data_IF_015659318150
#
_entry.id   IF_015659318150
#
_cell.length_a   1.000
_cell.length_b   1.000
_cell.length_c   1.000
_cell.angle_alpha   90.00
_cell.angle_beta   90.00
_cell.angle_gamma   90.00
#
_symmetry.space_group_name_H-M   'P 1'
#
loop_
_entity.id
_entity.type
_entity.pdbx_description
1 polymer ?
#
# COMPACT_ATOMS: atom_id res chain seq x y z
N UNK A 1 1.88 19.99 -24.41
CA UNK A 1 0.81 20.03 -24.04
C UNK A 1 1.45 20.35 -22.38
N UNK A 2 1.29 21.51 -21.63
CA UNK A 2 1.26 21.93 -20.19
C UNK A 2 1.67 20.70 -19.38
N UNK A 3 2.29 20.34 -18.52
CA UNK A 3 1.77 19.46 -17.49
C UNK A 3 0.56 19.22 -16.45
N UNK A 4 -0.19 18.17 -16.24
CA UNK A 4 -1.13 18.72 -15.52
C UNK A 4 -1.16 19.29 -14.11
N UNK A 5 -1.88 20.26 -13.24
CA UNK A 5 -1.94 20.20 -11.80
C UNK A 5 -2.50 18.88 -10.89
N UNK A 6 -1.86 18.33 -10.25
CA UNK A 6 -1.83 17.10 -9.65
C UNK A 6 -2.84 17.13 -7.86
N UNK A 7 -3.70 16.78 -7.72
CA UNK A 7 -4.62 16.53 -6.59
C UNK A 7 -4.03 15.57 -6.11
N UNK A 8 -3.69 15.67 -5.11
CA UNK A 8 -3.55 13.97 -3.82
C UNK A 8 -4.54 14.16 -2.51
N UNK A 9 -5.05 13.65 -2.39
CA UNK A 9 -5.86 13.06 -1.37
C UNK A 9 -5.18 12.28 -0.44
N UNK A 10 -5.01 12.45 0.93
CA UNK A 10 -3.84 12.30 1.75
C UNK A 10 -2.67 13.10 2.05
N UNK A 11 -2.41 13.57 3.36
CA UNK A 11 -1.10 13.97 3.72
C UNK A 11 0.22 13.60 4.48
N UNK A 12 -0.34 11.99 4.37
CA UNK A 12 0.76 11.32 5.39
C UNK A 12 2.03 11.15 4.60
N UNK A 13 2.71 10.30 4.86
CA UNK A 13 4.32 9.95 4.58
C UNK A 13 4.06 9.32 2.58
N UNK A 14 3.27 8.57 2.27
CA UNK A 14 2.82 8.56 0.76
C UNK A 14 2.92 9.83 0.19
N UNK A 15 1.67 10.54 0.77
CA UNK A 15 1.70 11.84 0.24
C UNK A 15 3.22 12.58 -0.17
N UNK A 16 3.56 12.83 0.78
CA UNK A 16 4.75 13.49 1.12
C UNK A 16 5.79 12.68 0.21
N UNK A 17 6.07 11.97 -0.37
CA UNK A 17 6.66 11.31 -1.10
C UNK A 17 6.20 11.47 -2.20
N UNK A 18 5.29 11.03 -2.62
CA UNK A 18 4.69 11.82 -4.00
C UNK A 18 4.98 12.93 -4.63
N UNK A 19 4.14 13.85 -3.37
CA UNK A 19 4.52 15.12 -4.00
C UNK A 19 5.87 15.54 -3.82
N UNK A 20 6.77 15.10 -3.33
CA UNK A 20 8.80 14.91 -3.77
C UNK A 20 8.92 14.61 -5.29
N UNK A 21 7.89 13.76 -5.52
CA UNK A 21 8.25 12.58 -6.79
C UNK A 21 7.75 13.68 -7.50
N UNK A 22 6.70 14.43 -7.86
CA UNK A 22 6.08 15.19 -8.86
C UNK A 22 6.89 16.72 -9.00
N UNK A 23 7.30 16.91 -7.55
CA UNK A 23 7.61 18.30 -7.93
C UNK A 23 9.26 17.92 -8.68
N UNK A 24 9.87 16.62 -8.57
CA UNK A 24 11.27 16.40 -9.64
C UNK A 24 10.59 16.43 -10.74
N UNK A 25 9.48 16.37 -11.25
CA UNK A 25 8.92 16.37 -12.85
C UNK A 25 8.31 17.45 -12.84
N UNK A 26 8.22 18.80 -12.03
CA UNK A 26 8.19 19.71 -12.66
C UNK A 26 6.35 19.50 -12.70
N UNK A 27 5.76 18.63 -12.21
CA UNK A 27 4.55 18.97 -11.79
C UNK A 27 4.22 19.45 -10.19
N UNK A 28 2.90 20.19 -11.05
CA UNK A 28 2.56 20.77 -9.28
C UNK A 28 1.61 20.31 -8.33
N UNK A 29 1.90 20.10 -7.51
CA UNK A 29 0.91 19.54 -6.37
C UNK A 29 -0.04 20.35 -5.29
N UNK A 30 -1.24 19.88 -5.53
CA UNK A 30 -2.45 20.16 -4.38
C UNK A 30 -2.79 18.61 -3.18
N UNK A 31 -2.59 18.95 -2.07
CA UNK A 31 -2.58 17.97 -1.35
C UNK A 31 -3.97 18.44 -0.36
N UNK A 32 -4.70 17.56 -0.33
CA UNK A 32 -6.10 17.76 0.62
C UNK A 32 -6.14 16.80 1.79
N UNK A 33 -6.19 17.30 2.92
CA UNK A 33 -5.76 16.59 3.91
C UNK A 33 -7.07 16.29 5.38
N UNK A 34 -7.58 15.48 5.87
CA UNK A 34 -8.02 16.04 7.10
C UNK A 34 -7.55 15.75 8.54
N UNK A 35 -5.82 16.43 8.24
CA UNK A 35 -5.07 16.19 9.37
C UNK A 35 -4.34 17.33 9.47
N UNK A 36 -4.65 18.27 10.16
CA UNK A 36 -4.12 20.01 10.28
C UNK A 36 -2.41 19.61 10.36
N UNK A 37 -1.37 18.79 10.67
CA UNK A 37 -0.48 18.41 11.28
C UNK A 37 0.65 17.35 10.09
N UNK A 38 -0.06 17.07 8.76
CA UNK A 38 -0.45 15.90 7.99
C UNK A 38 1.48 16.44 7.50
N UNK A 39 2.62 15.62 7.26
CA UNK A 39 3.61 16.03 6.86
C UNK A 39 4.10 16.34 5.36
N UNK A 40 2.69 15.67 4.85
CA UNK A 40 2.71 16.45 3.35
C UNK A 40 2.63 17.90 2.96
N UNK A 41 2.30 18.81 4.17
CA UNK A 41 2.48 20.06 4.21
C UNK A 41 3.57 20.70 3.42
N UNK A 42 4.81 20.07 4.06
CA UNK A 42 6.57 20.44 3.98
C UNK A 42 6.73 20.03 2.60
N UNK A 43 6.02 19.19 1.58
CA UNK A 43 6.40 18.71 0.35
C UNK A 43 5.19 19.45 -0.70
N UNK A 44 4.15 19.75 -0.35
CA UNK A 44 2.77 20.50 -1.64
C UNK A 44 3.30 21.81 -2.08
N UNK A 45 2.89 21.91 -2.86
CA UNK A 45 3.06 23.34 -3.46
C UNK A 45 1.99 24.40 -2.82
N UNK A 46 0.78 23.37 -2.66
CA UNK A 46 -0.24 23.65 -1.87
C UNK A 46 -1.17 22.93 -0.72
N UNK A 47 -1.83 23.11 0.34
CA UNK A 47 -2.11 22.39 1.18
C UNK A 47 -3.56 22.98 1.64
N UNK A 48 -4.65 22.14 1.55
CA UNK A 48 -5.90 22.29 1.65
C UNK A 48 -6.34 21.36 3.33
N UNK A 49 -6.15 21.86 3.88
CA UNK A 49 -6.72 21.11 5.40
C UNK A 49 -8.67 21.40 5.53
N UNK A 50 -9.21 20.17 5.86
CA UNK A 50 -10.65 20.13 5.63
C UNK A 50 -11.15 18.34 5.87
N UNK A 51 -12.14 18.61 6.06
CA UNK A 51 -12.82 17.32 6.18
C UNK A 51 -13.24 16.96 4.39
N UNK A 52 -13.20 15.60 4.15
CA UNK A 52 -13.11 15.22 2.85
C UNK A 52 -15.04 15.12 2.80
N UNK A 53 -15.87 15.41 3.66
CA UNK A 53 -17.34 15.28 3.25
C UNK A 53 -18.03 16.75 3.47
N UNK A 54 -16.86 17.83 3.55
CA UNK A 54 -17.25 19.04 3.04
C UNK A 54 -16.95 19.75 1.83
N UNK A 55 -18.38 19.78 1.11
CA UNK A 55 -18.59 19.94 -0.65
C UNK A 55 -17.67 21.05 -1.01
N UNK A 56 -17.58 22.05 0.15
CA UNK A 56 -17.21 23.50 -0.22
C UNK A 56 -15.27 22.84 -0.16
N UNK A 57 -14.86 22.37 0.55
CA UNK A 57 -13.68 22.05 0.80
C UNK A 57 -13.29 21.50 -0.70
N UNK A 58 -13.87 20.49 -0.95
CA UNK A 58 -13.56 19.04 -2.04
C UNK A 58 -13.78 20.58 -3.33
N UNK A 59 -14.66 21.18 -3.56
CA UNK A 59 -14.88 22.29 -5.02
C UNK A 59 -13.52 23.18 -4.49
N UNK A 60 -12.90 23.60 -3.71
CA UNK A 60 -12.05 24.27 -3.77
C UNK A 60 -10.49 23.41 -3.98
N UNK A 61 -10.61 22.29 -3.71
CA UNK A 61 -9.76 21.86 -4.15
C UNK A 61 -9.75 21.38 -6.04
N UNK A 62 -10.77 20.99 -6.37
CA UNK A 62 -10.77 20.67 -7.69
C UNK A 62 -10.89 21.57 -8.33
N UNK A 63 -11.22 22.74 -7.80
CA UNK A 63 -10.88 24.02 -9.06
C UNK A 63 -9.71 24.24 -9.24
N UNK A 64 -8.40 23.42 -8.10
CA UNK A 64 -6.98 23.82 -8.62
C UNK A 64 -6.12 22.66 -9.32
N UNK A 65 -6.78 21.43 -9.78
CA UNK A 65 -6.47 20.69 -9.82
C UNK A 65 -7.06 20.17 -11.47
N UNK A 66 -6.61 19.37 -12.22
CA UNK A 66 -6.97 18.57 -13.31
C UNK A 66 -6.91 17.08 -13.31
N UNK A 67 -6.41 16.49 -12.60
CA UNK A 67 -6.95 15.20 -12.15
C UNK A 67 -6.40 15.01 -10.20
N UNK A 68 -6.49 13.77 -9.98
CA UNK A 68 -6.85 13.35 -8.72
C UNK A 68 -6.04 11.79 -8.51
N UNK A 69 -5.49 11.96 -7.76
CA UNK A 69 -4.60 10.55 -6.90
C UNK A 69 -4.73 10.60 -5.15
N UNK A 70 -4.65 9.50 -4.84
CA UNK A 70 -4.88 9.41 -3.51
C UNK A 70 -3.95 8.40 -3.13
N UNK A 71 -3.36 8.53 -1.46
CA UNK A 71 -2.37 7.44 -0.89
C UNK A 71 -2.70 6.38 0.07
N UNK A 72 -4.03 7.01 -0.14
CA UNK A 72 -4.41 5.52 0.85
C UNK A 72 -5.45 5.17 0.62
N UNK A 73 -5.83 4.15 0.99
CA UNK A 73 -7.29 3.09 0.38
C UNK A 73 -8.62 3.44 1.02
N UNK A 74 -8.10 3.60 2.48
CA UNK A 74 -9.86 4.03 3.68
C UNK A 74 -10.54 5.36 3.14
N UNK A 75 -9.95 6.01 2.02
CA UNK A 75 -11.19 6.86 1.74
C UNK A 75 -12.80 6.74 1.40
N UNK A 76 -13.48 7.09 1.71
CA UNK A 76 -14.59 6.32 1.33
C UNK A 76 -15.17 6.74 0.09
N UNK A 77 -15.46 5.31 -0.50
CA UNK A 77 -15.79 5.40 -2.02
C UNK A 77 -16.42 6.31 -2.56
N UNK A 78 -17.93 6.81 -1.52
CA UNK A 78 -18.50 7.81 -2.26
C UNK A 78 -18.08 9.27 -2.16
N UNK A 79 -17.01 9.29 -1.59
CA UNK A 79 -16.20 10.95 -2.38
C UNK A 79 -15.49 10.82 -3.07
N UNK A 80 -14.50 9.43 -3.47
CA UNK A 80 -13.88 9.26 -4.51
C UNK A 80 -14.73 9.51 -5.89
N UNK A 81 -15.95 8.62 -5.64
CA UNK A 81 -16.92 8.69 -6.47
C UNK A 81 -17.38 10.12 -7.50
N UNK A 82 -17.64 10.98 -6.51
CA UNK A 82 -18.65 12.13 -6.34
C UNK A 82 -17.12 13.44 -7.51
N UNK A 83 -15.89 13.12 -6.74
CA UNK A 83 -14.79 13.91 -7.15
C UNK A 83 -14.58 13.10 -8.66
N UNK A 84 -14.40 11.82 -9.23
CA UNK A 84 -14.75 11.11 -10.28
C UNK A 84 -15.60 11.95 -11.62
N UNK A 85 -16.84 12.50 -10.81
CA UNK A 85 -17.83 12.92 -11.69
C UNK A 85 -17.53 14.31 -12.38
N UNK A 86 -16.31 14.79 -11.07
CA UNK A 86 -15.95 15.92 -11.82
C UNK A 86 -14.32 16.06 -12.25
N UNK A 87 -13.45 15.37 -12.04
CA UNK A 87 -11.95 15.53 -12.19
C UNK A 87 -11.51 13.81 -12.34
N UNK A 88 -10.90 13.33 -13.56
CA UNK A 88 -10.68 11.74 -13.06
C UNK A 88 -9.77 11.45 -11.83
N UNK A 89 -10.22 10.63 -11.39
CA UNK A 89 -9.23 10.13 -10.05
C UNK A 89 -8.87 8.32 -10.47
N UNK A 90 -7.46 8.43 -10.30
CA UNK A 90 -6.37 7.38 -10.69
C UNK A 90 -5.59 7.43 -9.40
N UNK A 91 -5.92 5.46 -9.06
CA UNK A 91 -6.63 4.58 -9.68
C UNK A 91 -8.26 4.75 -9.42
N UNK A 92 -8.83 3.90 -10.26
CA UNK A 92 -10.14 4.60 -10.20
C UNK A 92 -10.74 4.26 -8.70
N UNK A 93 -12.19 5.14 -8.60
CA UNK A 93 -12.88 4.77 -7.21
C UNK A 93 -13.28 3.37 -6.67
N UNK A 94 -13.64 2.30 -8.19
CA UNK A 94 -14.54 0.90 -8.41
C UNK A 94 -13.45 0.17 -7.78
N UNK A 95 -12.11 0.56 -8.19
CA UNK A 95 -10.85 -0.25 -7.69
C UNK A 95 -10.91 -0.03 -6.14
N UNK A 96 -11.00 0.98 -5.65
CA UNK A 96 -10.96 1.50 -4.35
C UNK A 96 -11.70 0.45 -3.26
N UNK A 97 -12.72 0.74 -3.67
CA UNK A 97 -14.26 0.19 -3.04
C UNK A 97 -13.65 -1.80 -3.26
N UNK A 98 -13.62 -2.15 -4.44
CA UNK A 98 -13.09 -3.68 -4.47
C UNK A 98 -12.13 -4.19 -3.57
N UNK A 99 -11.22 -3.32 -3.16
CA UNK A 99 -9.82 -3.72 -2.50
C UNK A 99 -9.99 -3.54 -0.69
N UNK A 100 -10.84 -2.40 -0.55
CA UNK A 100 -11.10 -2.01 0.80
C UNK A 100 -11.72 -3.39 1.39
N UNK A 101 -12.71 -3.92 0.87
CA UNK A 101 -12.97 -5.03 1.51
C UNK A 101 -12.66 -6.78 1.52
N UNK A 102 -12.12 -7.30 2.24
CA UNK A 102 -11.10 -8.63 2.18
C UNK A 102 -11.67 -9.93 1.61
N UNK A 103 -13.51 -9.82 1.62
CA UNK A 103 -13.91 -10.94 0.66
C UNK A 103 -13.95 -10.57 -0.77
N UNK A 104 -14.39 -9.73 -1.39
CA UNK A 104 -14.41 -9.39 -2.24
C UNK A 104 -13.03 -9.30 -3.15
N UNK A 105 -11.54 -8.32 -2.52
CA UNK A 105 -10.80 -8.57 -2.88
C UNK A 105 -10.49 -10.31 -3.05
N UNK A 106 -10.61 -10.72 -2.04
CA UNK A 106 -10.23 -12.17 -2.33
C UNK A 106 -10.69 -13.07 -3.61
N UNK A 107 -12.19 -12.93 -3.39
CA UNK A 107 -13.11 -13.27 -4.46
C UNK A 107 -12.59 -12.88 -6.07
N UNK A 108 -12.24 -11.69 -5.69
CA UNK A 108 -11.47 -11.17 -7.76
C UNK A 108 -10.14 -12.15 -7.46
N UNK A 109 -9.27 -12.01 -6.72
CA UNK A 109 -8.18 -12.39 -6.87
C UNK A 109 -7.86 -14.31 -7.30
N UNK A 110 -8.91 -15.14 -6.44
CA UNK A 110 -9.21 -16.21 -6.94
C UNK A 110 -9.87 -16.57 -8.20
N UNK A 111 -11.26 -15.52 -8.03
CA UNK A 111 -11.52 -15.54 -10.39
C UNK A 111 -10.33 -15.53 -10.72
N UNK A 112 -9.58 -14.78 -10.87
CA UNK A 112 -8.55 -14.86 -11.79
C UNK A 112 -7.43 -15.53 -11.92
N UNK A 113 -7.65 -17.13 -10.76
CA UNK A 113 -6.33 -18.06 -10.77
C UNK A 113 -4.80 -17.46 -9.79
N UNK A 114 -5.27 -16.85 -9.04
CA UNK A 114 -4.40 -16.13 -8.30
C UNK A 114 -5.03 -17.15 -6.77
N UNK A 115 -4.21 -17.78 -6.17
CA UNK A 115 -4.30 -18.35 -5.01
C UNK A 115 -4.08 -17.56 -4.17
N UNK A 116 -4.78 -17.92 -3.21
CA UNK A 116 -5.21 -16.86 -1.43
C UNK A 116 -4.94 -17.80 -0.29
N UNK A 117 -4.76 -18.01 0.68
CA UNK A 117 -4.75 -18.01 1.49
C UNK A 117 -6.62 -18.50 1.93
N UNK A 118 -6.59 -20.32 2.43
CA UNK A 118 -7.84 -20.51 2.48
C UNK A 118 -9.23 -19.66 3.39
N UNK A 119 -10.21 -19.32 2.96
CA UNK A 119 -11.12 -18.91 4.00
C UNK A 119 -11.84 -19.01 3.88
N UNK A 120 -13.15 -18.48 4.77
CA UNK A 120 -14.83 -18.74 4.97
C UNK A 120 -14.92 -17.23 5.22
N UNK A 121 -16.38 -16.65 4.92
CA UNK A 121 -16.95 -15.70 4.99
C UNK A 121 -18.14 -15.91 6.69
N UNK A 122 -17.87 -14.85 7.51
CA UNK A 122 -18.12 -14.98 8.65
C UNK A 122 -18.82 -13.99 9.53
N UNK A 123 -20.02 -14.07 9.75
CA UNK A 123 -21.43 -13.07 9.64
C UNK A 123 -22.14 -13.41 11.30
N UNK A 124 -21.58 -14.27 12.08
CA UNK A 124 -22.14 -14.76 13.18
C UNK A 124 -21.12 -15.88 14.02
N UNK A 125 -21.49 -16.17 15.39
CA UNK A 125 -20.41 -17.24 16.12
C UNK A 125 -20.42 -18.51 15.36
N UNK A 126 -21.86 -18.59 15.07
CA UNK A 126 -22.29 -20.42 14.66
C UNK A 126 -21.41 -20.14 13.66
N UNK A 127 -21.13 -19.35 11.96
CA UNK A 127 -20.58 -19.67 11.35
C UNK A 127 -18.97 -19.79 11.63
N UNK A 128 -18.41 -19.80 12.64
CA UNK A 128 -16.83 -19.81 12.94
C UNK A 128 -17.16 -21.51 13.59
N UNK A 129 -18.40 -22.00 14.65
CA UNK A 129 -18.33 -23.25 14.66
C UNK A 129 -18.44 -24.11 13.91
N UNK A 130 -19.38 -23.46 12.87
CA UNK A 130 -19.68 -24.78 11.79
C UNK A 130 -18.51 -24.82 10.95
N UNK A 131 -17.85 -23.69 11.28
CA UNK A 131 -16.10 -24.15 9.93
C UNK A 131 -15.04 -24.40 11.29
N UNK A 132 -15.00 -25.23 12.17
CA UNK A 132 -13.86 -25.23 12.85
C UNK A 132 -12.64 -25.59 12.30
N UNK A 133 -12.83 -26.76 11.52
CA UNK A 133 -11.70 -26.97 10.38
C UNK A 133 -11.13 -25.39 10.05
N UNK A 134 -11.40 -24.13 10.09
CA UNK A 134 -10.34 -23.52 9.96
C UNK A 134 -9.39 -22.78 11.24
N UNK A 135 -9.84 -23.52 12.22
CA UNK A 135 -9.09 -22.99 13.72
C UNK A 135 -8.08 -24.12 13.96
N UNK A 136 -6.77 -23.82 14.35
CA UNK A 136 -6.32 -22.49 14.14
C UNK A 136 -6.56 -21.79 13.13
N UNK A 137 -7.11 -20.09 13.24
CA UNK A 137 -7.19 -19.70 12.29
C UNK A 137 -6.70 -18.23 12.48
N UNK A 138 -7.09 -17.08 11.65
CA UNK A 138 -7.04 -15.67 12.16
C UNK A 138 -8.29 -14.90 11.38
N UNK A 139 -9.07 -14.82 11.96
CA UNK A 139 -10.00 -14.25 11.93
C UNK A 139 -9.93 -12.32 11.79
N UNK A 140 -10.38 -11.93 10.38
CA UNK A 140 -10.32 -10.24 10.18
C UNK A 140 -11.43 -9.68 9.97
N UNK A 141 -11.53 -8.43 10.18
CA UNK A 141 -12.47 -7.78 9.73
C UNK A 141 -12.31 -7.52 8.24
N UNK A 142 -13.83 -7.33 7.69
CA UNK A 142 -13.55 -7.52 6.33
C UNK A 142 -13.14 -5.82 5.56
N UNK A 143 -13.44 -5.09 6.84
CA UNK A 143 -12.64 -3.86 6.45
C UNK A 143 -12.22 -3.04 7.00
N UNK A 144 -11.34 -1.68 7.03
CA UNK A 144 -10.91 -0.87 7.99
C UNK A 144 -9.53 -1.62 8.90
N UNK A 145 -9.38 -2.92 8.25
CA UNK A 145 -7.88 -3.55 8.94
C UNK A 145 -6.66 -3.32 8.06
N UNK A 146 -5.96 -2.91 8.99
CA UNK A 146 -4.56 -2.44 8.75
C UNK A 146 -3.30 -2.24 9.95
N UNK A 147 -2.25 -2.98 9.84
CA UNK A 147 -1.10 -2.94 10.80
C UNK A 147 -1.70 -3.44 11.85
N UNK A 148 -2.38 -4.88 11.67
CA UNK A 148 -2.66 -5.97 12.63
C UNK A 148 -4.21 -5.70 13.13
N UNK A 149 -4.67 -4.40 12.70
CA UNK A 149 -5.99 -3.90 13.67
C UNK A 149 -7.03 -5.01 12.92
N UNK A 150 -8.20 -5.22 14.12
CA UNK A 150 -9.11 -6.04 13.33
C UNK A 150 -8.57 -7.04 12.78
N UNK A 151 -7.65 -8.02 13.92
CA UNK A 151 -7.26 -9.27 13.14
C UNK A 151 -7.25 -10.10 14.71
N UNK A 152 -7.51 -10.98 14.86
CA UNK A 152 -7.81 -11.99 15.88
C UNK A 152 -7.21 -13.13 15.76
N UNK A 153 -6.71 -13.90 16.25
CA UNK A 153 -5.82 -14.77 16.55
C UNK A 153 -7.16 -16.10 17.29
N UNK A 154 -7.57 -16.97 16.74
CA UNK A 154 -8.28 -18.13 17.22
C UNK A 154 -7.52 -19.53 17.45
N UNK A 155 -7.46 -19.64 18.23
CA UNK A 155 -7.07 -21.35 18.71
C UNK A 155 -7.50 -22.16 19.07
N UNK A 156 -8.74 -22.17 19.75
CA UNK A 156 -10.24 -22.86 19.87
C UNK A 156 -11.15 -22.24 20.18
N UNK A 157 -12.24 -22.56 20.26
CA UNK A 157 -13.68 -22.19 20.97
C UNK A 157 -13.44 -21.30 21.66
N UNK A 158 -12.72 -21.46 22.80
CA UNK A 158 -12.55 -20.38 24.05
C UNK A 158 -12.36 -19.15 23.83
N UNK A 159 -12.03 -18.61 22.66
CA UNK A 159 -11.09 -17.66 21.92
C UNK A 159 -12.31 -16.65 21.87
N UNK A 160 -13.53 -17.52 21.07
CA UNK A 160 -14.71 -16.78 20.51
C UNK A 160 -15.25 -16.06 21.94
N UNK A 161 -15.37 -14.94 22.46
CA UNK A 161 -15.60 -13.87 23.47
C UNK A 161 -16.99 -13.24 22.65
N UNK A 162 -17.93 -12.67 23.01
CA UNK A 162 -19.27 -11.84 22.51
C UNK A 162 -18.74 -10.69 21.92
N UNK A 163 -17.37 -9.75 22.07
CA UNK A 163 -17.16 -8.79 21.98
C UNK A 163 -16.87 -8.67 20.25
N UNK A 164 -16.77 -9.69 19.59
CA UNK A 164 -16.94 -9.12 18.00
C UNK A 164 -18.23 -8.58 17.56
N UNK A 165 -18.08 -7.13 17.21
CA UNK A 165 -19.11 -6.82 16.40
C UNK A 165 -18.97 -7.29 14.03
N UNK A 166 -20.21 -8.21 14.43
CA UNK A 166 -20.25 -9.11 13.09
C UNK A 166 -21.10 -7.92 12.10
N UNK A 167 -21.68 -6.42 12.54
CA UNK A 167 -22.32 -5.63 11.48
C UNK A 167 -20.84 -5.04 10.88
N UNK A 168 -19.67 -5.73 10.74
CA UNK A 168 -18.14 -5.68 10.47
C UNK A 168 -18.48 -6.40 8.65
N UNK A 169 -18.54 -7.58 9.43
CA UNK A 169 -18.30 -8.95 8.66
C UNK A 169 -16.60 -8.99 8.66
N UNK A 170 -16.95 -10.62 8.78
CA UNK A 170 -15.52 -11.11 9.13
C UNK A 170 -14.85 -12.21 7.63
N UNK A 171 -13.76 -12.59 7.37
CA UNK A 171 -13.18 -13.32 7.38
C UNK A 171 -12.60 -14.51 8.62
N UNK A 172 -12.44 -15.84 8.18
CA UNK A 172 -11.50 -16.45 8.72
C UNK A 172 -10.68 -17.17 8.01
N UNK A 173 -9.22 -17.40 8.42
CA UNK A 173 -8.48 -17.62 7.36
C UNK A 173 -7.56 -18.68 7.88
N UNK A 174 -7.66 -19.42 7.18
CA UNK A 174 -6.07 -20.89 7.53
C UNK A 174 -5.09 -19.84 7.89
N UNK A 175 -4.08 -20.49 9.10
CA UNK A 175 -3.26 -19.74 9.56
C UNK A 175 -1.79 -20.70 8.11
N UNK A 176 -1.13 -19.93 7.27
CA UNK A 176 -0.04 -20.28 6.85
C UNK A 176 1.13 -20.73 7.53
N UNK A 177 1.72 -21.71 7.28
CA UNK A 177 3.14 -22.46 7.83
C UNK A 177 4.19 -21.70 7.29
N UNK A 178 3.88 -20.17 7.53
CA UNK A 178 5.00 -18.84 6.83
C UNK A 178 6.26 -19.65 6.41
N UNK A 179 7.09 -19.45 5.48
CA UNK A 179 8.33 -19.42 5.48
C UNK A 179 8.68 -17.42 5.19
N UNK A 180 8.38 -16.96 4.47
CA UNK A 180 8.78 -15.42 3.93
C UNK A 180 7.58 -14.74 3.95
N UNK A 181 7.33 -13.51 3.37
CA UNK A 181 6.78 -12.67 3.14
C UNK A 181 7.11 -11.76 2.12
N UNK A 182 6.74 -11.29 0.71
CA UNK A 182 7.19 -11.02 -0.46
C UNK A 182 6.33 -9.85 -0.53
N UNK A 183 6.91 -8.93 -1.37
CA UNK A 183 5.36 -8.06 -1.98
C UNK A 183 6.30 -8.11 -3.41
N UNK A 184 4.93 -7.59 -4.46
CA UNK A 184 5.91 -6.53 -6.10
C UNK A 184 4.77 -5.62 -5.86
N UNK A 185 5.58 -4.64 -6.18
CA UNK A 185 5.83 -3.31 -6.79
C UNK A 185 5.35 -3.04 -8.01
N UNK A 186 3.83 -3.18 -9.25
CA UNK A 186 3.99 -2.59 -10.38
C UNK A 186 3.46 -1.69 -10.60
N UNK A 187 3.50 -0.82 -11.22
CA UNK A 187 3.05 0.43 -12.16
C UNK A 187 2.44 0.12 -13.79
N UNK A 188 1.44 0.18 -13.59
CA UNK A 188 0.74 0.25 -14.94
C UNK A 188 0.29 1.57 -15.50
N UNK A 189 0.68 1.88 -16.47
CA UNK A 189 0.45 2.85 -17.63
C UNK A 189 -0.53 2.58 -18.65
N UNK A 190 -1.51 1.62 -18.86
CA UNK A 190 -2.19 1.63 -19.47
C UNK A 190 -2.11 -0.14 -20.33
N UNK A 191 -3.13 -0.36 -21.17
CA UNK A 191 -2.89 -2.07 -21.93
C UNK A 191 -1.65 -2.33 -22.14
N UNK A 192 -1.10 -3.50 -21.49
CA UNK A 192 0.37 -3.77 -22.29
C UNK A 192 1.32 -3.20 -21.66
N UNK A 193 1.41 -2.02 -20.77
CA UNK A 193 2.29 -1.28 -20.44
C UNK A 193 2.90 -0.89 -18.77
N UNK A 194 3.50 -1.76 -18.62
CA UNK A 194 4.33 -2.06 -16.93
C UNK A 194 5.54 -1.76 -16.43
N UNK A 195 5.53 -1.34 -15.60
CA UNK A 195 6.94 -1.12 -14.71
C UNK A 195 6.98 -2.22 -13.33
N UNK A 196 7.63 -3.16 -13.49
CA UNK A 196 7.54 -4.17 -12.83
C UNK A 196 8.88 -4.17 -11.59
N UNK A 197 8.94 -4.05 -10.68
CA UNK A 197 10.32 -3.53 -9.80
C UNK A 197 10.51 -5.62 -9.02
N UNK A 198 11.58 -6.18 -8.95
CA UNK A 198 12.03 -6.96 -8.12
C UNK A 198 11.38 -7.62 -7.13
N UNK A 199 11.09 -8.56 -6.86
CA UNK A 199 10.04 -9.11 -5.40
C UNK A 199 10.78 -8.49 -4.54
N UNK A 200 10.46 -7.87 -3.29
CA UNK A 200 11.20 -7.39 -2.11
C UNK A 200 10.65 -8.65 -1.01
N UNK A 201 11.63 -8.72 -0.26
CA UNK A 201 11.52 -9.61 1.23
C UNK A 201 11.52 -8.86 1.96
N UNK A 202 9.80 -9.50 2.88
CA UNK A 202 9.87 -8.42 4.18
C UNK A 202 9.93 -9.21 5.23
N UNK A 203 9.89 -8.17 6.44
CA UNK A 203 9.65 -8.95 7.82
C UNK A 203 8.47 -7.80 8.76
N UNK A 204 7.96 -8.78 9.14
CA UNK A 204 7.18 -7.76 10.23
C UNK A 204 7.31 -8.54 11.28
N UNK A 205 7.46 -7.19 12.38
CA UNK A 205 7.49 -7.09 14.18
C UNK A 205 6.00 -6.32 14.61
N UNK A 206 5.46 -7.51 15.54
CA UNK A 206 4.39 -7.13 15.85
C UNK A 206 3.06 -6.70 15.19
N UNK A 207 3.22 -7.09 13.80
CA UNK A 207 1.87 -6.96 12.42
C UNK A 207 2.54 -5.89 11.85
N UNK A 208 4.04 -5.09 12.34
CA UNK A 208 4.28 -3.69 11.55
C UNK A 208 5.34 -4.40 10.68
N UNK A 209 5.34 -3.34 9.61
CA UNK A 209 7.02 -4.04 8.24
C UNK A 209 8.55 -3.42 9.03
N UNK A 210 8.69 -3.82 9.29
CA UNK A 210 10.65 -3.01 9.80
C UNK A 210 11.40 -3.59 9.25
N UNK A 211 11.21 -4.77 8.41
CA UNK A 211 12.55 -4.60 7.34
C UNK A 211 12.06 -4.83 6.10
N UNK A 212 12.22 -4.48 4.95
CA UNK A 212 12.42 -4.86 3.58
C UNK A 212 13.74 -5.03 2.82
N UNK A 213 14.24 -5.88 1.72
CA UNK A 213 15.37 -5.85 1.24
C UNK A 213 14.98 -6.74 0.01
N UNK A 214 15.66 -5.61 -1.15
CA UNK A 214 15.50 -5.96 -2.46
C UNK A 214 16.75 -6.38 -3.43
N UNK A 215 17.01 -7.33 -4.28
CA UNK A 215 15.91 -8.68 -4.22
C UNK A 215 15.66 -9.15 -3.04
N UNK A 216 14.32 -9.85 -3.07
CA UNK A 216 13.79 -11.68 -2.49
C UNK A 216 15.05 -12.65 -2.63
N UNK A 217 15.39 -12.99 -2.15
CA UNK A 217 15.58 -14.65 -2.00
C UNK A 217 14.78 -15.79 -2.61
N UNK A 218 14.82 -16.24 -3.45
CA UNK A 218 13.85 -16.72 -3.68
C UNK A 218 14.21 -17.52 -5.03
N UNK A 219 13.68 -18.90 -5.65
CA UNK A 219 13.55 -19.94 -6.92
C UNK A 219 13.34 -18.77 -7.73
N UNK A 220 13.59 -18.54 -9.21
CA UNK A 220 12.97 -18.14 -10.16
C UNK A 220 11.40 -18.64 -10.53
N UNK A 221 11.17 -19.31 -10.12
CA UNK A 221 9.78 -19.91 -10.39
C UNK A 221 8.80 -19.73 -9.50
N UNK A 222 9.34 -18.95 -8.18
CA UNK A 222 8.54 -18.15 -7.49
C UNK A 222 8.20 -17.06 -7.86
N UNK A 223 9.24 -16.57 -8.34
CA UNK A 223 9.95 -15.09 -8.56
C UNK A 223 8.99 -14.85 -10.30
N UNK A 224 8.92 -15.35 -11.04
CA UNK A 224 7.76 -15.44 -11.87
C UNK A 224 6.78 -15.64 -12.17
N UNK A 225 6.19 -16.51 -10.79
CA UNK A 225 4.97 -16.55 -10.42
C UNK A 225 4.70 -15.04 -10.08
N UNK A 226 4.92 -14.68 -8.73
CA UNK A 226 4.66 -13.16 -8.31
C UNK A 226 4.62 -12.32 -9.05
N UNK A 227 5.24 -12.39 -9.96
CA UNK A 227 5.75 -11.48 -11.06
C UNK A 227 4.19 -11.41 -11.81
N UNK A 228 4.39 -12.43 -12.47
CA UNK A 228 3.15 -12.60 -13.24
C UNK A 228 1.67 -12.32 -12.43
N UNK A 229 1.68 -12.65 -11.37
CA UNK A 229 0.52 -13.09 -10.49
C UNK A 229 -0.22 -10.84 -10.21
N UNK A 230 1.28 -10.60 -9.85
CA UNK A 230 1.16 -9.08 -9.58
C UNK A 230 0.66 -8.14 -10.81
N UNK A 231 1.22 -8.64 -12.60
CA UNK A 231 0.86 -8.17 -13.42
C UNK A 231 -0.86 -8.28 -13.79
N UNK A 232 -1.09 -9.81 -13.43
CA UNK A 232 -2.57 -10.18 -13.94
C UNK A 232 -3.47 -9.22 -12.50
N UNK A 233 -3.26 -8.93 -11.55
CA UNK A 233 -3.94 -8.20 -11.04
C UNK A 233 -4.01 -6.77 -11.75
N UNK A 234 -3.06 -6.03 -11.90
CA UNK A 234 -2.95 -4.80 -12.54
C UNK A 234 -3.83 -4.16 -13.61
N UNK A 235 -3.46 -5.77 -14.32
CA UNK A 235 -4.65 -5.84 -16.19
C UNK A 235 -5.94 -6.25 -15.55
N UNK A 236 -6.10 -6.94 -14.86
CA UNK A 236 -7.58 -7.88 -14.84
C UNK A 236 -8.37 -6.54 -13.82
N UNK A 237 -7.61 -5.12 -12.92
CA UNK A 237 -8.15 -3.95 -12.32
C UNK A 237 -8.05 -2.64 -13.99
N UNK A 238 -7.79 -3.15 -14.73
CA UNK A 238 -7.58 -1.63 -15.47
C UNK A 238 -6.65 -0.71 -14.74
N UNK A 239 -6.03 -0.79 -14.05
CA UNK A 239 -5.26 -0.35 -12.72
C UNK A 239 -4.24 0.94 -13.72
N UNK A 240 -3.95 2.20 -13.49
CA UNK A 240 -3.33 3.17 -13.69
C UNK A 240 -2.85 3.61 -12.48
N UNK A 241 -1.45 4.01 -12.11
CA UNK A 241 -1.01 3.71 -10.97
C UNK A 241 0.29 2.81 -10.88
N UNK A 242 0.73 3.23 -9.69
CA UNK A 242 1.32 1.91 -8.98
C UNK A 242 0.72 1.44 -7.63
N UNK A 243 0.38 0.23 -7.92
CA UNK A 243 0.02 -0.75 -6.62
C UNK A 243 1.22 -1.69 -6.40
N UNK A 244 0.87 -2.44 -4.83
CA UNK A 244 1.86 -3.89 -4.18
C UNK A 244 0.64 -4.27 -4.14
N UNK A 245 1.14 -5.75 -4.38
CA UNK A 245 0.72 -6.85 -4.18
C UNK A 245 1.37 -7.83 -3.37
N UNK A 246 0.92 -7.88 -1.99
CA UNK A 246 1.47 -8.65 -0.43
C UNK A 246 1.40 -10.49 -0.62
N UNK A 247 2.76 -11.31 -0.91
CA UNK A 247 2.23 -12.38 -0.72
C UNK A 247 3.16 -13.32 0.30
N UNK A 248 2.58 -14.58 0.71
CA UNK A 248 2.95 -15.47 1.36
C UNK A 248 4.00 -16.31 0.57
N UNK A 249 4.76 -17.34 1.30
CA UNK A 249 5.43 -18.07 0.90
C UNK A 249 5.67 -19.04 1.98
N UNK A 250 4.59 -20.02 1.85
CA UNK A 250 5.04 -21.66 3.12
C UNK A 250 6.41 -21.64 3.28
N UNK A 251 6.69 -23.16 3.93
CA UNK A 251 7.70 -23.90 4.36
C UNK A 251 7.14 -25.07 2.87
N UNK A 252 6.42 -25.32 2.12
CA UNK A 252 6.79 -25.97 0.75
C UNK A 252 6.82 -25.34 -0.22
N UNK A 253 7.43 -24.09 -0.30
CA UNK A 253 7.59 -22.92 -1.27
C UNK A 253 6.16 -22.87 -2.19
N UNK A 254 5.12 -23.17 -1.52
CA UNK A 254 3.86 -22.44 -2.47
C UNK A 254 4.03 -20.86 -1.98
N UNK A 255 2.85 -20.40 -3.07
CA UNK A 255 3.26 -18.93 -3.28
C UNK A 255 1.59 -18.65 -2.85
N UNK A 256 1.24 -17.95 -2.04
CA UNK A 256 -0.22 -17.10 -1.29
C UNK A 256 -0.26 -15.28 -2.06
N UNK A 257 -1.60 -15.23 -2.50
CA UNK A 257 -1.78 -13.51 -2.46
C UNK A 257 -2.19 -13.50 -1.13
N UNK A 258 -1.71 -12.46 -0.07
CA UNK A 258 -2.34 -11.74 0.63
C UNK A 258 -3.29 -10.77 0.55
N UNK A 259 -2.58 -9.73 0.02
CA UNK A 259 -3.84 -8.21 0.22
C UNK A 259 -3.02 -7.70 -0.86
N UNK A 260 -3.88 -6.82 -1.77
CA UNK A 260 -3.68 -5.68 -2.44
C UNK A 260 -3.72 -4.37 -2.08
N UNK A 261 -2.42 -3.26 -2.02
CA UNK A 261 -2.22 -2.34 -1.78
C UNK A 261 -2.73 -1.31 -3.06
N UNK A 262 -3.85 -0.37 -3.32
CA UNK A 262 -4.53 0.01 -4.82
C UNK A 262 -3.73 1.35 -4.60
N UNK A 263 -2.49 1.30 -3.80
CA UNK A 263 -1.45 2.53 -3.92
C UNK A 263 0.06 2.16 -3.65
N UNK A 264 0.75 2.82 -3.65
CA UNK A 264 2.51 2.83 -3.75
C UNK A 264 2.25 2.63 -2.26
N UNK A 265 3.64 1.71 -1.52
CA UNK A 265 3.35 0.74 -0.75
C UNK A 265 5.15 0.86 0.31
N UNK A 266 5.00 0.81 0.96
CA UNK A 266 6.36 1.15 2.06
C UNK A 266 7.22 0.33 2.01
N UNK A 267 7.12 -1.10 1.49
CA UNK A 267 8.43 -2.35 1.23
C UNK A 267 8.78 -1.77 -0.29
N UNK A 268 8.13 -0.72 -0.93
CA UNK A 268 9.13 -0.33 -1.92
C UNK A 268 9.37 1.39 -1.97
N UNK A 269 9.26 1.52 -0.67
CA UNK A 269 10.40 3.11 -0.55
C UNK A 269 11.91 2.95 -0.64
N UNK A 270 12.49 1.65 -0.45
CA UNK A 270 14.02 1.20 -1.28
C UNK A 270 14.44 1.65 -2.62
N UNK A 271 12.95 1.48 -3.29
CA UNK A 271 13.00 1.71 -4.83
C UNK A 271 13.68 3.47 -4.92
N UNK A 272 13.71 4.00 -3.67
CA UNK A 272 14.13 5.55 -4.12
C UNK A 272 15.64 5.61 -4.58
N UNK A 273 16.47 4.39 -3.64
CA UNK A 273 17.54 4.36 -3.71
C UNK A 273 18.14 3.43 -4.22
N UNK A 274 17.28 2.43 -5.07
CA UNK A 274 18.00 1.18 -5.64
C UNK A 274 17.60 1.52 -7.21
N UNK A 275 16.66 2.27 -7.50
CA UNK A 275 16.39 2.12 -8.63
C UNK A 275 16.37 3.68 -9.51
N UNK A 276 16.61 3.74 -10.95
CA UNK A 276 17.00 4.80 -11.69
C UNK A 276 15.39 5.46 -11.67
N UNK A 277 14.44 4.87 -11.61
CA UNK A 277 13.40 5.27 -11.14
C UNK A 277 12.36 4.93 -10.07
N UNK A 278 11.96 5.93 -9.11
CA UNK A 278 11.30 4.82 -7.94
C UNK A 278 10.11 4.36 -8.32
N UNK A 279 9.15 3.38 -7.56
CA UNK A 279 7.24 3.69 -7.15
C UNK A 279 6.93 4.96 -7.26
N UNK A 280 7.37 6.07 -6.67
CA UNK A 280 6.41 7.17 -6.98
C UNK A 280 6.68 8.02 -8.09
N UNK A 281 7.73 7.84 -8.40
CA UNK A 281 8.19 8.69 -9.77
C UNK A 281 7.06 7.92 -10.98
N UNK A 282 7.21 6.43 -10.60
CA UNK A 282 6.48 5.47 -11.83
C UNK A 282 4.78 6.17 -11.51
N UNK A 283 4.42 6.10 -10.53
CA UNK A 283 2.87 6.08 -10.30
C UNK A 283 2.64 7.85 -10.51
N UNK A 284 3.28 8.99 -10.43
CA UNK A 284 3.19 10.13 -10.77
C UNK A 284 3.39 10.10 -12.37
N UNK A 285 4.09 9.80 -12.59
CA UNK A 285 4.39 9.13 -14.45
C UNK A 285 2.91 8.62 -15.15
N UNK A 286 2.51 7.48 -14.18
CA UNK A 286 1.30 6.60 -14.88
C UNK A 286 0.41 7.98 -14.79
N UNK A 287 0.17 8.41 -13.36
CA UNK A 287 -1.55 9.26 -13.38
C UNK A 287 -1.59 10.17 -14.20
N UNK A 288 -0.45 10.86 -14.34
CA UNK A 288 -0.43 12.28 -14.87
C UNK A 288 -0.04 12.16 -17.00
N UNK A 289 0.22 10.98 -17.42
CA UNK A 289 0.16 10.38 -19.03
C UNK A 289 1.29 10.66 -19.29
N UNK A 290 2.37 10.92 -18.17
CA UNK A 290 3.84 10.77 -18.83
C UNK A 290 4.43 9.92 -19.66
N UNK A 291 5.39 9.99 -20.34
CA UNK A 291 5.93 8.85 -21.02
C UNK A 291 6.41 7.48 -19.80
N UNK A 292 6.29 6.75 -20.71
CA UNK A 292 7.19 5.33 -19.50
C UNK A 292 8.29 5.38 -19.71
N UNK A 293 9.42 5.66 -19.25
CA UNK A 293 10.50 5.11 -18.64
C UNK A 293 10.65 3.73 -18.44
N UNK A 294 11.91 3.28 -18.92
CA UNK A 294 12.54 1.97 -18.39
C UNK A 294 12.90 1.54 -17.01
N UNK A 295 12.39 1.06 -16.21
CA UNK A 295 12.71 0.86 -14.80
C UNK A 295 14.00 -0.24 -14.45
N UNK A 296 15.32 0.62 -14.16
CA UNK A 296 16.59 -0.99 -14.01
C UNK A 296 16.70 -0.38 -12.24
N UNK A 297 16.60 -1.52 -11.56
CA UNK A 297 17.90 -1.74 -10.39
C UNK A 297 19.25 -1.39 -10.64
N UNK A 298 19.44 -0.43 -10.36
CA UNK A 298 21.15 -0.08 -9.77
C UNK A 298 22.02 -0.34 -8.73
N UNK A 299 21.09 -0.59 -7.81
CA UNK A 299 21.66 -1.45 -6.21
C UNK A 299 21.04 -2.60 -6.12
N UNK A 300 21.18 -3.82 -5.30
CA UNK A 300 20.71 -4.00 -3.72
C UNK A 300 20.33 -3.23 -2.53
N UNK A 301 19.33 -3.08 -1.91
CA UNK A 301 19.03 -2.31 -0.98
C UNK A 301 18.63 -3.26 -0.04
N UNK A 302 18.80 -2.61 1.13
CA UNK A 302 17.57 -2.85 2.75
C UNK A 302 17.20 -1.73 2.88
N UNK A 303 15.97 -1.84 3.73
CA UNK A 303 14.80 -0.61 4.27
C UNK A 303 14.53 -1.29 5.84
N UNK A 304 15.37 -0.30 6.39
CA UNK A 304 14.65 -0.32 8.25
C UNK A 304 13.81 0.96 8.05
N UNK A 305 12.18 0.02 8.70
CA UNK A 305 11.33 1.25 8.88
C UNK A 305 12.03 2.16 10.57
N UNK A 306 11.57 2.96 11.10
CA UNK A 306 12.16 3.52 12.03
C UNK A 306 10.43 3.90 12.60
N UNK A 307 10.04 2.87 13.69
CA UNK A 307 8.93 2.71 14.27
C UNK A 307 9.04 3.77 15.70
N UNK A 308 8.10 4.70 16.04
CA UNK A 308 7.96 5.49 17.34
C UNK A 308 9.19 6.12 17.71
N UNK A 309 9.37 5.98 18.77
CA UNK A 309 10.90 6.18 19.55
C UNK A 309 12.30 6.12 18.91
N UNK A 310 12.29 5.06 17.85
CA UNK A 310 13.81 4.55 16.87
C UNK A 310 14.08 5.65 16.39
N UNK A 311 13.28 6.55 15.59
CA UNK A 311 13.32 8.17 14.99
C UNK A 311 14.76 8.97 15.67
N UNK A 312 14.22 8.85 17.26
CA UNK A 312 15.11 9.95 17.92
C UNK A 312 16.56 9.74 17.49
N UNK A 313 17.04 8.34 17.62
CA UNK A 313 18.28 7.85 17.47
C UNK A 313 19.01 8.99 16.32
N UNK A 314 18.39 8.29 15.16
CA UNK A 314 18.73 9.02 13.61
C UNK A 314 18.43 9.67 13.60
N UNK A 315 17.88 11.00 13.80
CA UNK A 315 18.05 12.24 13.94
C UNK A 315 19.18 13.42 14.27
N UNK A 316 19.86 12.18 14.87
CA UNK A 316 21.41 13.32 15.20
C UNK A 316 22.37 11.97 14.96
N UNK A 317 22.40 11.09 13.59
CA UNK A 317 23.32 10.45 13.50
C UNK A 317 24.03 10.68 12.38
N UNK A 318 25.26 10.23 12.01
CA UNK A 318 25.77 10.81 10.96
C UNK A 318 25.73 9.24 9.94
N UNK A 319 25.57 9.48 8.74
CA UNK A 319 25.05 8.06 7.61
C UNK A 319 26.57 8.05 6.81
N UNK A 320 26.68 6.95 6.39
CA UNK A 320 27.73 6.35 5.72
C UNK A 320 27.13 6.89 4.12
N UNK A 321 27.47 7.28 3.06
CA UNK A 321 27.68 7.67 1.76
C UNK A 321 26.61 6.51 1.22
N UNK A 322 26.10 5.24 1.44
CA UNK A 322 25.11 4.21 1.25
C UNK A 322 24.03 4.18 1.78
N UNK A 323 23.81 5.27 2.92
CA UNK A 323 22.45 5.11 3.60
C UNK A 323 22.45 6.14 3.31
N UNK A 324 20.70 6.36 3.53
CA UNK A 324 19.85 7.33 3.13
C UNK A 324 18.77 7.16 4.42
N UNK A 325 18.41 8.01 4.76
CA UNK A 325 17.83 8.57 5.96
C UNK A 325 16.52 9.31 5.27
N UNK A 326 15.26 9.20 5.66
CA UNK A 326 14.21 9.55 5.19
C UNK A 326 13.30 9.93 6.50
N UNK A 327 13.14 11.46 6.94
CA UNK A 327 12.41 11.75 8.53
C UNK A 327 10.82 11.85 7.92
N UNK A 328 9.96 11.44 8.03
CA UNK A 328 8.36 11.69 7.35
C UNK A 328 8.10 13.38 8.22
N UNK A 329 8.41 13.73 8.96
CA UNK A 329 8.49 15.17 9.51
C UNK A 329 7.03 15.01 10.10
N UNK A 330 6.74 13.89 10.72
CA UNK A 330 5.81 13.86 11.90
C UNK A 330 5.67 14.47 13.33
N UNK A 331 4.91 15.44 13.07
CA UNK A 331 4.61 16.42 14.72
C UNK A 331 4.72 15.46 16.11
N UNK A 332 4.04 14.40 16.33
CA UNK A 332 4.03 13.42 17.29
C UNK A 332 4.50 12.09 16.80
N UNK A 333 5.53 11.62 17.80
CA UNK A 333 6.50 10.27 17.96
C UNK A 333 5.17 9.06 18.63
N UNK A 334 4.61 8.52 17.81
CA UNK A 334 3.92 7.69 18.41
C UNK A 334 4.16 5.96 18.65
N UNK A 335 3.92 5.67 19.65
CA UNK A 335 4.51 4.08 19.52
C UNK A 335 3.57 3.45 18.42
N UNK A 336 4.14 2.49 17.63
CA UNK A 336 4.06 1.58 15.98
C UNK A 336 3.62 2.73 15.57
N UNK A 337 3.72 3.65 15.43
CA UNK A 337 3.73 4.92 13.98
C UNK A 337 4.94 4.62 13.36
N UNK A 338 5.09 4.44 12.13
CA UNK A 338 6.47 5.02 11.05
C UNK A 338 6.56 6.44 11.29
N UNK A 339 8.07 6.63 11.45
CA UNK A 339 8.56 7.90 11.45
C UNK A 339 9.34 7.96 10.66
N UNK A 340 9.97 7.33 10.14
CA UNK A 340 10.97 7.52 9.23
C UNK A 340 11.19 6.40 8.50
N UNK A 341 12.36 6.41 8.08
CA UNK A 341 12.90 4.94 7.18
C UNK A 341 14.77 4.96 7.04
N UNK A 342 15.09 4.35 7.46
CA UNK A 342 16.62 4.65 6.52
C UNK A 342 16.70 3.07 5.60
N UNK A 343 17.27 3.48 4.25
CA UNK A 343 17.62 2.64 3.42
C UNK A 343 19.11 2.91 3.43
N UNK A 344 19.67 0.96 3.12
CA UNK A 344 20.99 0.75 2.96
C UNK A 344 21.33 0.45 1.34
N UNK A 345 21.86 0.82 0.62
CA UNK A 345 22.38 0.46 -0.62
C UNK A 345 23.66 -0.35 -0.43
N UNK A 346 23.61 -1.65 -1.36
CA UNK A 346 24.96 -2.63 -1.62
C UNK A 346 25.57 -2.55 -2.59
N UNK A 347 26.84 -1.68 -3.29
CA UNK A 347 27.29 -1.20 -3.92
C UNK A 347 28.03 -2.58 -4.30
#
# INVERSE_FOLDING_TARGET
>A
MSKPDLGIIGGGQLGSLLASAAKKLNIKTVILSDDKDAPAINFADEFIYGDYQDINIINNFLEKVDLVTYEFENIPYEILKKINEIKSVLPSPEINKLIQNRLTEKEFLNKNNITTTQYVSINDLDDIKINDKFIPGLLKTCTLGYDGKGQYKINNANDLNNDFDFSKGYILEKIVNLKKEISVVVTRFGHQKYEIYDPIENYHEDQILKHSKIPADMSDEIKNKALDWAKTVAEELDYIGTMCVEFFIDKNNNLYANEVAPRVHNSGHLTINSHNISQFENHIRAVCGLEKLETKKIYNAKMLNLIGEDILEYKNKKFKENEFFYDYLKKEVKAKRKMGHLTTIEK
#
